data_IF_290866614916
#
_entry.id   IF_290866614916
#
_cell.length_a   1.000
_cell.length_b   1.000
_cell.length_c   1.000
_cell.angle_alpha   90.00
_cell.angle_beta   90.00
_cell.angle_gamma   90.00
#
_symmetry.space_group_name_H-M   'P 1'
#
loop_
_entity.id
_entity.type
_entity.pdbx_description
1 polymer ?
#
# COMPACT_ATOMS: atom_id res chain seq x y z
N UNK A 1 -2.03 8.08 -13.89
CA UNK A 1 -3.26 7.71 -14.63
C UNK A 1 -3.66 7.97 -13.42
N UNK A 2 -5.49 7.52 -13.63
CA UNK A 2 -5.57 7.16 -11.90
C UNK A 2 -5.87 5.30 -11.62
N UNK A 3 -4.96 4.98 -11.82
CA UNK A 3 -4.41 3.82 -11.35
C UNK A 3 -4.56 3.28 -9.71
N UNK A 4 -5.53 2.53 -9.04
CA UNK A 4 -5.29 3.03 -7.75
C UNK A 4 -4.91 1.43 -7.05
N UNK A 5 -3.96 1.59 -6.05
CA UNK A 5 -3.48 0.63 -5.55
C UNK A 5 -3.31 0.48 -3.82
N UNK A 6 -3.14 -0.51 -3.29
CA UNK A 6 -3.35 -0.29 -2.19
C UNK A 6 -1.47 -1.00 -1.42
N UNK A 7 -0.86 -0.97 -0.49
CA UNK A 7 0.11 -0.62 0.20
C UNK A 7 0.29 -1.23 1.41
N UNK A 8 1.02 -2.43 2.05
CA UNK A 8 0.79 -2.99 3.31
C UNK A 8 2.03 -3.50 3.58
N UNK A 9 1.90 -3.60 4.73
CA UNK A 9 2.85 -4.77 5.46
C UNK A 9 2.55 -5.66 6.38
N UNK A 10 3.00 -7.20 6.51
CA UNK A 10 2.69 -7.53 6.89
C UNK A 10 3.18 -7.98 8.43
N UNK A 11 2.15 -7.71 9.37
CA UNK A 11 3.12 -7.50 11.16
C UNK A 11 3.63 -9.20 11.60
N UNK A 12 3.98 -9.19 13.04
CA UNK A 12 4.85 -10.29 13.25
C UNK A 12 3.82 -10.98 13.48
N UNK A 13 2.18 -10.52 14.04
CA UNK A 13 1.11 -11.61 14.45
C UNK A 13 0.60 -12.08 13.10
N UNK A 14 0.65 -11.93 11.96
CA UNK A 14 0.01 -11.95 10.75
C UNK A 14 -0.52 -10.93 10.20
N UNK A 15 -1.45 -10.29 10.82
CA UNK A 15 -1.87 -9.66 10.30
C UNK A 15 -1.49 -8.59 9.44
N UNK A 16 -1.97 -7.45 8.65
CA UNK A 16 -1.61 -6.47 7.46
C UNK A 16 -1.98 -5.16 7.77
N UNK A 17 -1.14 -4.30 8.07
CA UNK A 17 -0.58 -2.71 8.04
C UNK A 17 -1.14 -2.32 6.64
N UNK A 18 -2.11 -1.22 5.66
CA UNK A 18 -1.96 -0.76 4.95
C UNK A 18 -2.43 0.59 4.54
N UNK A 19 -2.15 1.16 3.62
CA UNK A 19 -2.86 2.46 3.12
C UNK A 19 -2.94 2.30 1.54
N UNK A 20 -3.77 3.42 1.25
CA UNK A 20 -3.94 3.61 -0.07
C UNK A 20 -3.04 4.66 -0.78
N UNK A 21 -3.10 4.16 -1.88
CA UNK A 21 -2.18 5.21 -3.23
C UNK A 21 -3.13 5.50 -4.37
N UNK A 22 -3.44 6.57 -4.80
CA UNK A 22 -4.30 6.91 -5.57
C UNK A 22 -3.36 7.01 -7.23
N UNK A 23 -2.32 6.91 -7.47
CA UNK A 23 -2.23 7.21 -8.86
C UNK A 23 -0.82 6.13 -9.04
N UNK A 24 -0.82 5.81 -10.20
CA UNK A 24 0.20 4.98 -11.14
C UNK A 24 0.61 3.52 -10.58
N UNK A 25 -0.53 2.85 -9.87
CA UNK A 25 -0.85 1.64 -9.10
C UNK A 25 -0.14 0.27 -9.68
N UNK A 26 -0.14 0.54 -10.93
CA UNK A 26 0.59 -0.34 -12.11
C UNK A 26 2.53 -0.26 -11.94
N UNK A 27 2.59 0.93 -11.37
CA UNK A 27 4.45 1.18 -11.50
C UNK A 27 4.73 1.37 -9.73
N UNK A 28 3.68 0.76 -8.79
CA UNK A 28 4.32 1.60 -7.24
C UNK A 28 5.02 0.35 -6.88
N UNK A 29 5.00 -1.32 -7.42
CA UNK A 29 5.53 -1.83 -7.20
C UNK A 29 7.04 -2.45 -7.40
N UNK A 30 7.43 -1.89 -8.85
CA UNK A 30 8.55 -1.58 -9.06
C UNK A 30 9.82 -0.60 -7.98
N UNK A 31 8.69 0.69 -7.98
CA UNK A 31 9.44 1.98 -7.62
C UNK A 31 9.83 1.11 -5.86
N UNK A 32 8.55 0.23 -4.97
CA UNK A 32 9.08 0.02 -3.64
C UNK A 32 10.18 -1.47 -3.89
N UNK A 33 10.12 -1.86 -5.11
CA UNK A 33 11.56 -3.10 -5.37
C UNK A 33 12.59 -2.31 -4.93
N UNK A 34 12.34 -1.36 -6.04
CA UNK A 34 14.25 -0.65 -6.02
C UNK A 34 14.15 0.28 -5.51
N UNK A 35 13.53 0.93 -4.82
CA UNK A 35 13.61 2.24 -3.72
C UNK A 35 13.09 2.55 -2.28
N UNK A 36 12.56 1.31 -1.91
CA UNK A 36 11.98 0.99 -1.07
C UNK A 36 12.21 -0.25 -0.32
N UNK A 37 13.44 -0.83 -0.50
CA UNK A 37 13.53 -2.45 -0.49
C UNK A 37 13.96 -2.94 0.96
N UNK A 38 13.33 -2.19 2.37
CA UNK A 38 13.55 -3.25 3.04
C UNK A 38 12.03 -2.88 4.04
N UNK A 39 11.89 -3.62 5.34
CA UNK A 39 11.49 -3.76 6.04
C UNK A 39 11.09 -2.32 6.80
N UNK A 40 12.27 -1.56 7.62
CA UNK A 40 12.05 -0.04 8.14
C UNK A 40 11.34 0.82 6.79
N UNK A 41 11.61 0.55 5.59
CA UNK A 41 10.93 1.55 3.92
C UNK A 41 9.45 1.15 4.22
N UNK A 42 8.95 -0.20 4.58
CA UNK A 42 7.38 -0.92 4.31
C UNK A 42 7.10 0.12 5.61
N UNK A 43 7.96 -0.18 7.06
CA UNK A 43 7.38 0.65 8.39
C UNK A 43 6.92 2.03 8.21
N UNK A 44 8.16 2.52 7.55
CA UNK A 44 8.29 4.13 7.02
C UNK A 44 6.90 4.24 6.49
N UNK A 45 7.02 3.92 5.16
CA UNK A 45 5.47 4.30 4.38
C UNK A 45 4.18 3.72 4.61
N UNK A 46 4.18 3.10 5.92
CA UNK A 46 2.89 2.65 6.70
C UNK A 46 2.94 4.23 7.49
N UNK A 47 3.86 4.90 8.05
CA UNK A 47 3.43 5.57 9.26
C UNK A 47 3.35 7.04 8.17
N UNK A 48 3.23 7.31 6.81
CA UNK A 48 2.55 8.47 6.24
C UNK A 48 1.36 8.33 6.42
N UNK A 49 0.28 7.24 6.19
CA UNK A 49 -0.80 7.03 6.36
C UNK A 49 -1.17 7.23 4.57
N UNK A 50 -2.18 7.22 4.31
CA UNK A 50 -2.64 7.39 2.72
C UNK A 50 -2.31 8.79 1.99
N UNK A 51 -1.89 8.50 0.68
CA UNK A 51 -1.10 9.06 -0.34
C UNK A 51 -1.88 9.24 -1.58
N UNK A 52 -1.12 10.44 -2.48
CA UNK A 52 -1.62 10.54 -3.76
C UNK A 52 -0.33 9.83 -4.87
N UNK A 53 0.37 9.86 -4.77
CA UNK A 53 1.64 9.16 -5.06
C UNK A 53 3.15 8.91 -4.75
N UNK A 54 3.16 7.40 -5.01
CA UNK A 54 5.03 7.42 -4.16
C UNK A 54 6.13 7.72 -5.51
N UNK A 55 7.02 7.86 -5.94
CA UNK A 55 8.03 7.58 -6.56
C UNK A 55 9.85 7.37 -5.44
N UNK A 56 10.33 7.15 -6.96
CA UNK A 56 12.07 6.74 -6.24
C UNK A 56 12.17 8.58 -5.36
N UNK A 57 11.95 9.59 -5.64
CA UNK A 57 12.29 10.60 -4.80
C UNK A 57 11.61 11.69 -3.83
N UNK A 58 9.73 10.93 -4.15
CA UNK A 58 8.86 11.79 -3.29
C UNK A 58 7.77 10.80 -2.79
N UNK A 59 7.34 11.05 -2.03
CA UNK A 59 5.87 10.47 -1.18
C UNK A 59 4.87 12.25 -1.45
N UNK A 60 4.08 11.97 -1.66
CA UNK A 60 2.95 12.80 -2.04
C UNK A 60 1.93 12.19 -0.46
N UNK A 61 1.86 12.48 0.34
CA UNK A 61 1.16 12.13 1.46
C UNK A 61 -0.13 12.85 2.21
N UNK A 62 -1.03 12.41 1.76
CA UNK A 62 -2.35 13.45 2.08
C UNK A 62 -2.46 14.41 3.29
N UNK A 63 -1.03 13.33 4.55
CA UNK A 63 -0.95 14.02 5.43
C UNK A 63 -0.35 15.47 5.49
N UNK A 64 0.60 15.27 4.44
CA UNK A 64 1.27 16.78 4.49
C UNK A 64 0.56 17.76 3.44
N UNK A 65 -0.42 17.87 2.89
CA UNK A 65 -1.62 18.66 2.32
C UNK A 65 -2.54 18.76 3.54
N UNK A 66 -2.33 18.15 4.37
CA UNK A 66 -3.54 19.03 5.61
C UNK A 66 -4.59 17.79 6.36
N UNK A 67 -4.75 16.69 5.33
CA UNK A 67 -5.94 15.96 5.61
C UNK A 67 -6.00 15.28 6.87
N UNK A 68 -6.85 15.22 7.53
CA UNK A 68 -7.06 14.67 8.97
C UNK A 68 -6.42 13.08 9.33
N UNK A 69 -5.72 12.65 9.92
CA UNK A 69 -4.90 12.25 10.30
C UNK A 69 -6.07 10.78 10.48
N UNK A 70 -7.29 11.29 11.21
CA UNK A 70 -8.11 9.84 11.51
C UNK A 70 -8.85 9.19 9.95
N UNK A 71 -9.27 10.07 8.57
CA UNK A 71 -9.45 9.73 7.37
C UNK A 71 -8.17 8.89 6.63
N UNK A 72 -7.04 9.49 6.51
CA UNK A 72 -5.67 8.85 5.98
C UNK A 72 -4.95 7.63 7.06
N UNK A 73 -4.49 7.29 8.11
CA UNK A 73 -4.47 6.41 8.68
C UNK A 73 -4.14 5.37 7.78
N UNK A 74 -3.13 3.94 8.69
CA UNK A 74 -3.72 2.89 8.30
C UNK A 74 -4.33 2.64 8.46
N UNK A 75 -4.67 1.60 7.61
CA UNK A 75 -6.08 0.17 8.46
C UNK A 75 -5.23 -0.93 8.89
N UNK A 76 -5.78 -1.95 9.21
CA UNK A 76 -5.46 -3.17 9.67
C UNK A 76 -6.16 -4.19 9.23
N UNK A 77 -5.74 -4.99 8.19
CA UNK A 77 -6.62 -6.35 8.33
C UNK A 77 -6.00 -7.64 8.87
N UNK A 78 -6.99 -8.66 9.27
CA UNK A 78 -6.12 -9.82 10.17
C UNK A 78 -5.50 -10.71 9.43
N UNK A 79 -5.74 -10.94 7.77
CA UNK A 79 -5.42 -11.78 6.53
C UNK A 79 -5.31 -10.96 5.64
N UNK A 80 -4.64 -11.73 4.53
CA UNK A 80 -4.12 -11.41 3.60
C UNK A 80 -5.94 -11.16 2.45
N UNK A 81 -6.97 -11.82 2.94
CA UNK A 81 -8.24 -12.11 2.58
C UNK A 81 -9.17 -10.73 2.70
N UNK A 82 -8.96 -10.14 3.91
CA UNK A 82 -9.06 -8.90 4.67
C UNK A 82 -8.57 -7.64 4.00
N UNK A 83 -6.82 -7.98 3.54
CA UNK A 83 -6.23 -6.74 2.78
C UNK A 83 -6.99 -6.46 1.77
N UNK A 84 -7.39 -7.77 0.85
CA UNK A 84 -8.26 -7.74 -0.66
C UNK A 84 -9.52 -7.66 -0.43
N UNK A 85 -10.05 -7.33 0.49
CA UNK A 85 -11.75 -6.96 0.99
C UNK A 85 -11.34 -5.26 0.90
N UNK A 86 -9.99 -4.89 1.87
CA UNK A 86 -10.02 -3.53 2.01
C UNK A 86 -9.42 -2.78 0.75
N UNK A 87 -8.81 -3.66 -0.29
CA UNK A 87 -8.68 -2.93 -1.76
C UNK A 87 -9.61 -2.74 -2.48
N UNK A 88 -10.33 -4.04 -2.65
CA UNK A 88 -11.83 -3.43 -3.26
C UNK A 88 -12.72 -2.60 -2.80
N UNK A 89 -12.76 -2.40 -1.35
CA UNK A 89 -13.48 -1.45 -0.67
C UNK A 89 -13.35 0.12 -1.09
N UNK A 90 -11.80 0.32 -2.01
CA UNK A 90 -10.64 1.35 -2.16
C UNK A 90 -11.14 1.66 -3.87
N UNK A 91 -11.94 0.46 -4.53
CA UNK A 91 -11.70 0.64 -5.71
C UNK A 91 -10.13 0.29 -6.39
N UNK A 92 -9.12 -0.30 -5.27
CA UNK A 92 -7.75 -0.59 -5.48
C UNK A 92 -7.38 -1.43 -6.79
N UNK A 93 -6.74 -1.47 -7.12
CA UNK A 93 -6.29 -2.11 -8.77
C UNK A 93 -5.52 -2.87 -8.69
N UNK A 94 -4.47 -2.43 -7.63
CA UNK A 94 -3.32 -3.07 -7.27
C UNK A 94 -3.12 -3.38 -5.78
N UNK A 95 -2.70 -4.78 -5.20
CA UNK A 95 -1.84 -4.67 -3.35
C UNK A 95 -0.46 -5.04 -4.05
N UNK A 96 -0.27 -4.83 -3.46
CA UNK A 96 1.52 -4.41 -3.32
C UNK A 96 1.90 -4.19 -1.64
N UNK A 97 2.52 -5.48 -1.44
CA UNK A 97 2.21 -6.13 0.18
C UNK A 97 4.28 -6.13 0.77
N UNK A 98 4.63 -6.01 1.70
CA UNK A 98 6.11 -6.19 2.27
C UNK A 98 5.65 -7.66 3.24
N UNK A 99 6.74 -8.66 2.83
CA UNK A 99 6.05 -10.16 3.57
C UNK A 99 7.07 -11.01 3.17
N UNK A 100 7.90 -11.26 4.68
CA UNK A 100 9.06 -12.39 4.46
C UNK A 100 10.47 -11.86 3.31
N UNK A 101 10.67 -10.69 3.89
CA UNK A 101 12.02 -9.68 3.26
C UNK A 101 11.31 -9.19 1.74
N UNK A 102 10.56 -9.22 1.25
CA UNK A 102 10.50 -8.69 -0.17
C UNK A 102 9.05 -8.23 -0.49
N UNK A 103 8.95 -7.27 -1.76
CA UNK A 103 7.63 -6.96 -2.00
C UNK A 103 7.12 -8.09 -3.04
N UNK A 104 5.46 -8.03 -2.61
CA UNK A 104 4.69 -9.21 -3.82
C UNK A 104 3.85 -7.89 -4.56
N UNK A 105 3.19 -8.72 -5.07
CA UNK A 105 2.10 -7.77 -6.06
C UNK A 105 1.24 -8.58 -6.49
N UNK A 106 -0.20 -8.50 -6.08
CA UNK A 106 -1.41 -8.94 -6.70
C UNK A 106 -2.61 -7.75 -7.14
N UNK A 107 -2.75 -8.49 -8.59
CA UNK A 107 -3.28 -7.66 -9.40
C UNK A 107 -4.70 -8.56 -9.08
N UNK A 108 -5.84 -7.18 -9.12
CA UNK A 108 -7.02 -7.10 -8.74
C UNK A 108 -7.60 -7.80 -9.82
N UNK A 109 -7.12 -7.41 -10.84
CA UNK A 109 -7.86 -8.21 -12.54
C UNK A 109 -7.71 -9.02 -12.36
N UNK A 110 -8.22 -10.46 -12.61
CA UNK A 110 -7.65 -11.93 -12.94
C UNK A 110 -8.67 -12.73 -12.17
N UNK A 111 -9.22 -13.94 -12.77
CA UNK A 111 -9.41 -14.73 -12.34
C UNK A 111 -8.68 -15.46 -10.91
N UNK A 112 -9.63 -15.24 -9.88
CA UNK A 112 -9.27 -15.99 -8.65
C UNK A 112 -9.20 -17.74 -8.91
N UNK A 113 -7.97 -18.20 -9.37
CA UNK A 113 -7.65 -19.42 -9.78
C UNK A 113 -7.25 -19.89 -8.26
#
# INVERSE_FOLDING_TARGET
MSTRSRIARRLADGRYCSIYCHFDGDLVGNVLQEHYPTEDDAEFIMKRGDMSCITKDSFDAYRDRGEPWSKIRPRNSDDLQGLIALAWETGAEYIHYWQDGCWQTISMWGPQS
#
